data_IF_105136863985
#
_entry.id   IF_105136863985
#
_cell.length_a   1.000
_cell.length_b   1.000
_cell.length_c   1.000
_cell.angle_alpha   90.00
_cell.angle_beta   90.00
_cell.angle_gamma   90.00
#
_symmetry.space_group_name_H-M   'P 1'
#
loop_
_entity.id
_entity.type
_entity.pdbx_description
1 polymer ?
#
# COMPACT_ATOMS: atom_id res chain seq x y z
N UNK A 1 -9.33 33.06 0.29
CA UNK A 1 -9.16 32.05 0.81
C UNK A 1 -8.79 30.90 -0.38
N UNK A 2 -7.68 30.69 -1.60
CA UNK A 2 -8.14 29.73 -2.39
C UNK A 2 -8.42 28.55 -1.73
N UNK A 3 -9.72 28.02 -2.89
CA UNK A 3 -9.92 26.52 -2.46
C UNK A 3 -8.91 25.76 -3.01
N UNK A 4 -8.46 25.08 -1.97
CA UNK A 4 -7.51 23.82 -2.38
C UNK A 4 -8.45 22.76 -3.51
N UNK A 5 -7.73 22.90 -5.01
CA UNK A 5 -7.40 22.50 -5.93
C UNK A 5 -7.81 21.05 -6.01
N UNK A 6 -8.62 19.89 -5.80
CA UNK A 6 -8.81 19.01 -5.38
C UNK A 6 -8.90 17.80 -6.10
N UNK A 7 -8.77 18.18 -7.51
CA UNK A 7 -8.89 17.50 -8.97
C UNK A 7 -8.00 16.78 -9.05
N UNK A 8 -6.79 15.95 -8.31
CA UNK A 8 -5.98 15.30 -8.18
C UNK A 8 -6.27 14.21 -7.49
N UNK A 9 -7.19 14.25 -6.69
CA UNK A 9 -7.55 12.65 -5.92
C UNK A 9 -8.71 12.00 -5.79
N UNK A 10 -8.44 10.67 -6.71
CA UNK A 10 -9.70 9.99 -6.66
C UNK A 10 -11.00 9.94 -5.10
N UNK A 11 -12.06 10.46 -5.94
CA UNK A 11 -13.40 10.36 -4.70
C UNK A 11 -13.77 9.27 -4.10
N UNK A 12 -12.77 8.34 -3.31
CA UNK A 12 -12.95 7.81 -2.07
C UNK A 12 -12.31 7.98 -0.67
N UNK A 13 -12.09 9.13 -0.79
CA UNK A 13 -11.13 9.46 0.65
C UNK A 13 -11.32 9.33 2.08
N UNK A 14 -12.72 9.12 2.00
CA UNK A 14 -13.12 8.38 3.67
C UNK A 14 -12.87 7.08 3.88
N UNK A 15 -13.27 6.41 2.68
CA UNK A 15 -12.94 4.57 2.90
C UNK A 15 -11.62 4.19 2.87
N UNK A 16 -10.83 4.91 2.00
CA UNK A 16 -9.47 4.59 1.86
C UNK A 16 -8.99 4.93 3.28
N UNK A 17 -9.25 5.99 3.87
CA UNK A 17 -8.80 6.97 5.36
C UNK A 17 -8.81 5.95 6.22
N UNK A 18 -10.07 5.19 6.24
CA UNK A 18 -10.74 4.28 7.75
C UNK A 18 -9.75 2.97 6.86
N UNK A 19 -9.59 2.76 5.70
CA UNK A 19 -8.99 1.03 6.00
C UNK A 19 -7.38 1.43 6.00
N UNK A 20 -6.37 2.43 5.81
CA UNK A 20 -5.32 3.15 6.84
C UNK A 20 -5.09 3.09 7.72
N UNK A 21 -6.61 3.76 8.66
CA UNK A 21 -6.71 3.87 9.98
C UNK A 21 -6.30 2.28 10.90
N UNK A 22 -7.29 1.33 10.03
CA UNK A 22 -7.34 0.07 10.54
C UNK A 22 -6.24 -1.07 9.95
N UNK A 23 -5.58 -0.78 9.08
CA UNK A 23 -4.03 -1.28 9.04
C UNK A 23 -3.35 -1.01 9.62
N UNK A 24 -3.11 0.54 10.07
CA UNK A 24 -2.15 1.02 11.19
C UNK A 24 -2.17 0.38 12.27
N UNK A 25 -3.97 0.08 12.87
CA UNK A 25 -4.26 -0.54 14.55
C UNK A 25 -3.74 -1.75 13.97
N UNK A 26 -4.11 -2.48 13.62
CA UNK A 26 -3.54 -3.62 13.07
C UNK A 26 -2.08 -4.39 13.12
N UNK A 27 -1.19 -3.88 12.30
CA UNK A 27 0.26 -3.62 12.59
C UNK A 27 0.57 -3.44 13.65
N UNK A 28 -0.37 -2.33 14.49
CA UNK A 28 0.46 -2.17 15.49
C UNK A 28 0.49 -3.59 16.80
N UNK A 29 -0.88 -3.83 16.55
CA UNK A 29 -1.50 -5.22 17.51
C UNK A 29 -0.22 -6.38 17.22
N UNK A 30 0.07 -6.59 15.44
CA UNK A 30 0.89 -7.29 15.33
C UNK A 30 2.16 -7.16 15.26
N UNK A 31 2.69 -6.16 15.65
CA UNK A 31 4.16 -5.83 15.93
C UNK A 31 4.26 -6.42 17.28
N UNK A 32 3.18 -5.56 18.37
CA UNK A 32 2.94 -6.08 19.62
C UNK A 32 3.15 -7.71 20.13
N UNK A 33 2.78 -8.22 19.49
CA UNK A 33 2.02 -9.92 19.31
C UNK A 33 3.55 -10.49 18.64
N UNK A 34 3.77 -10.48 17.86
CA UNK A 34 5.77 -10.43 16.81
C UNK A 34 6.41 -10.06 18.25
N UNK A 35 6.39 -9.10 18.34
CA UNK A 35 7.77 -8.60 19.70
C UNK A 35 7.40 -9.79 21.28
N UNK A 36 6.74 -10.06 20.95
CA UNK A 36 6.24 -11.46 22.26
C UNK A 36 7.16 -12.76 22.44
N UNK A 37 6.75 -13.21 20.76
CA UNK A 37 7.24 -14.59 20.29
C UNK A 37 8.85 -13.92 20.10
N UNK A 38 9.56 -13.05 19.77
CA UNK A 38 10.95 -12.22 19.98
C UNK A 38 11.55 -12.96 21.16
N UNK A 39 10.81 -12.34 21.84
CA UNK A 39 10.94 -12.23 23.68
C UNK A 39 11.26 -13.22 23.66
N UNK A 40 10.63 -14.60 23.73
CA UNK A 40 10.67 -15.95 24.42
C UNK A 40 11.42 -17.19 23.42
N UNK A 41 10.99 -17.06 22.17
CA UNK A 41 11.80 -17.59 21.02
C UNK A 41 11.90 -17.31 19.93
N UNK A 42 13.38 -16.64 19.69
CA UNK A 42 13.42 -16.31 18.33
C UNK A 42 13.09 -17.53 16.98
N UNK A 43 11.91 -17.18 16.36
CA UNK A 43 11.49 -17.44 15.52
C UNK A 43 12.15 -16.68 13.59
N UNK A 44 12.60 -17.45 12.69
CA UNK A 44 12.48 -16.55 11.67
C UNK A 44 11.73 -16.06 11.19
N UNK A 45 10.18 -16.68 11.13
CA UNK A 45 9.13 -16.18 10.73
C UNK A 45 8.66 -15.04 11.67
N UNK A 46 8.63 -15.23 12.81
CA UNK A 46 8.16 -14.19 13.90
C UNK A 46 9.12 -12.47 13.77
N UNK A 47 10.40 -13.09 13.54
CA UNK A 47 11.52 -11.93 13.19
C UNK A 47 10.92 -11.37 11.84
N UNK A 48 10.74 -12.10 10.79
CA UNK A 48 10.32 -11.31 9.58
C UNK A 48 8.68 -10.63 9.99
N UNK A 49 7.80 -11.31 10.52
CA UNK A 49 6.63 -10.85 10.74
C UNK A 49 6.39 -8.87 11.67
N UNK A 50 7.38 -9.38 12.84
CA UNK A 50 7.98 -8.02 13.17
C UNK A 50 8.60 -6.60 12.33
N UNK A 51 9.42 -7.08 11.53
CA UNK A 51 9.53 -6.33 10.55
C UNK A 51 8.70 -5.83 9.55
N UNK A 52 7.90 -6.61 8.90
CA UNK A 52 7.03 -6.33 8.12
C UNK A 52 5.45 -5.58 8.79
N UNK A 53 5.42 -5.88 9.97
CA UNK A 53 4.79 -4.90 11.08
C UNK A 53 4.99 -3.52 11.08
N UNK A 54 6.52 -3.40 11.29
CA UNK A 54 7.49 -2.24 11.57
C UNK A 54 7.51 -1.18 9.88
N UNK A 55 7.46 -1.72 9.11
CA UNK A 55 7.46 -1.34 8.02
C UNK A 55 5.94 -0.74 7.19
N UNK A 56 5.00 -1.78 7.79
CA UNK A 56 3.60 -1.25 7.37
C UNK A 56 2.77 -0.05 8.37
N UNK A 57 3.60 -0.13 9.54
CA UNK A 57 3.30 1.28 10.38
C UNK A 57 4.20 2.66 9.70
N UNK A 58 5.03 2.68 9.24
CA UNK A 58 5.74 3.56 8.84
C UNK A 58 5.23 3.39 6.78
N UNK A 59 4.73 2.76 6.11
CA UNK A 59 3.95 3.25 5.03
C UNK A 59 2.27 3.94 5.43
N UNK A 60 1.79 3.09 6.66
CA UNK A 60 0.64 4.09 6.96
C UNK A 60 0.52 5.10 7.64
N UNK A 61 1.75 5.44 8.53
CA UNK A 61 2.24 6.99 8.81
C UNK A 61 2.26 8.10 7.37
N UNK A 62 3.28 7.60 6.65
CA UNK A 62 3.42 8.35 5.48
C UNK A 62 1.99 8.70 4.68
N UNK A 63 1.68 7.45 4.23
CA UNK A 63 0.11 8.05 3.44
C UNK A 63 -1.51 8.56 4.03
N UNK A 64 -1.27 8.80 5.20
CA UNK A 64 -2.49 9.24 6.25
C UNK A 64 -1.69 10.48 6.46
N UNK A 65 -0.90 11.13 6.81
CA UNK A 65 0.45 12.36 6.77
C UNK A 65 0.01 13.04 5.50
N UNK A 66 0.63 12.22 4.06
CA UNK A 66 0.24 12.94 2.86
C UNK A 66 -1.34 12.81 2.46
N UNK A 67 -2.14 12.29 3.27
CA UNK A 67 -3.34 12.39 2.44
C UNK A 67 -4.53 13.48 3.21
N UNK A 68 -4.00 14.07 4.62
CA UNK A 68 -4.08 14.80 5.67
C UNK A 68 -3.90 15.93 5.44
N UNK A 69 -2.54 15.85 6.12
CA UNK A 69 -2.10 16.87 6.67
C UNK A 69 -1.43 17.69 5.34
N UNK A 70 -0.51 17.56 4.73
CA UNK A 70 0.39 17.68 3.27
C UNK A 70 0.36 16.76 1.96
N UNK A 71 -1.11 17.35 1.21
CA UNK A 71 -1.12 17.07 -0.37
C UNK A 71 -0.15 17.70 -1.13
N UNK A 72 0.54 18.35 -0.97
CA UNK A 72 1.94 18.66 -1.65
C UNK A 72 3.08 17.57 -1.52
N UNK A 73 2.78 16.38 -0.48
CA UNK A 73 3.64 15.31 -0.44
C UNK A 73 3.01 14.39 -1.19
N UNK A 74 1.74 14.38 -1.43
CA UNK A 74 1.32 13.03 -2.04
C UNK A 74 1.47 13.01 -3.51
N UNK A 75 2.72 11.82 -3.67
CA UNK A 75 2.85 11.15 -4.83
C UNK A 75 2.05 9.87 -5.04
N UNK A 76 0.97 9.42 -5.60
CA UNK A 76 0.44 8.24 -5.70
C UNK A 76 1.23 7.35 -6.78
N UNK A 77 2.47 7.28 -7.05
CA UNK A 77 3.56 6.07 -7.51
C UNK A 77 4.07 5.81 -6.52
N UNK A 78 4.77 6.90 -5.35
CA UNK A 78 5.29 6.04 -4.32
C UNK A 78 3.77 5.54 -3.35
N UNK A 79 2.95 5.96 -3.44
CA UNK A 79 1.56 5.01 -2.62
C UNK A 79 1.57 3.83 -3.04
N UNK A 80 1.24 3.75 -4.59
CA UNK A 80 1.05 2.35 -5.21
C UNK A 80 2.35 1.49 -4.85
N UNK A 81 3.80 2.07 -5.08
CA UNK A 81 4.86 1.24 -4.68
C UNK A 81 5.28 0.69 -3.22
N UNK A 82 4.28 1.16 -2.38
CA UNK A 82 4.46 1.13 -0.65
C UNK A 82 3.64 0.22 -0.52
N UNK A 83 2.03 0.33 -1.35
CA UNK A 83 1.59 -1.10 -1.35
C UNK A 83 1.73 -2.14 -1.58
N UNK A 84 2.66 -2.32 -2.68
CA UNK A 84 3.38 -3.15 -3.33
C UNK A 84 3.90 -3.86 -2.71
N UNK A 85 5.10 -3.58 -2.07
CA UNK A 85 6.03 -3.40 -1.05
C UNK A 85 5.24 -4.18 -0.05
N UNK A 86 4.59 -3.77 0.59
CA UNK A 86 3.46 -4.34 1.90
C UNK A 86 2.96 -5.52 1.39
N UNK A 87 2.56 -5.79 0.30
CA UNK A 87 1.87 -6.83 0.26
C UNK A 87 2.55 -7.87 -0.03
N UNK A 88 3.45 -8.24 -0.55
CA UNK A 88 5.00 -8.79 -0.88
C UNK A 88 5.20 -9.54 0.53
N UNK A 89 5.82 -8.28 1.54
CA UNK A 89 6.14 -8.56 2.87
C UNK A 89 5.02 -9.24 3.81
N UNK A 90 3.77 -9.06 3.40
CA UNK A 90 3.00 -9.82 3.66
C UNK A 90 2.77 -11.44 3.33
N UNK A 91 2.24 -11.34 2.32
CA UNK A 91 2.65 -12.80 1.26
C UNK A 91 3.68 -13.78 1.76
N UNK A 92 4.39 -12.96 2.50
CA UNK A 92 5.82 -14.15 3.02
C UNK A 92 5.76 -14.15 4.03
N UNK A 93 5.69 -13.14 4.94
CA UNK A 93 5.53 -13.12 6.51
C UNK A 93 4.39 -14.36 6.92
N UNK A 94 3.01 -14.18 6.59
CA UNK A 94 2.60 -14.82 7.31
C UNK A 94 2.42 -16.74 7.28
N UNK A 95 2.16 -16.66 5.76
CA UNK A 95 2.71 -17.99 5.50
C UNK A 95 4.09 -18.90 6.47
N UNK A 96 4.91 -18.30 6.51
CA UNK A 96 6.21 -18.80 6.77
C UNK A 96 5.69 -19.04 8.31
N UNK A 97 5.69 -18.24 9.32
CA UNK A 97 5.07 -17.97 10.53
C UNK A 97 4.02 -19.31 10.49
N UNK A 98 3.13 -18.61 9.81
CA UNK A 98 2.10 -20.05 10.07
C UNK A 98 2.63 -21.68 9.68
N UNK A 99 3.75 -21.99 9.29
CA UNK A 99 4.09 -22.98 8.34
C UNK A 99 5.00 -23.45 9.57
N UNK A 100 5.66 -22.66 10.28
CA UNK A 100 6.37 -22.75 11.45
C UNK A 100 5.74 -23.59 12.86
N UNK A 101 4.89 -22.81 12.95
CA UNK A 101 4.26 -23.41 14.09
C UNK A 101 3.30 -24.35 13.42
N UNK A 102 2.22 -24.97 12.76
CA UNK A 102 2.22 -25.94 12.05
C UNK A 102 2.96 -27.29 12.25
N UNK A 103 4.19 -26.87 11.57
CA UNK A 103 5.14 -27.99 11.95
C UNK A 103 5.34 -28.34 13.78
N UNK A 104 5.48 -27.52 14.08
CA UNK A 104 5.89 -26.87 15.38
C UNK A 104 4.45 -28.13 16.79
N UNK A 105 3.29 -27.69 16.17
CA UNK A 105 2.17 -28.48 17.03
C UNK A 105 2.43 -30.00 16.31
N UNK A 106 2.61 -30.27 15.09
CA UNK A 106 2.26 -31.71 14.81
C UNK A 106 3.71 -32.77 15.07
N UNK A 107 4.95 -31.98 15.75
CA UNK A 107 5.55 -32.59 16.53
C UNK A 107 5.59 -32.82 18.16
N UNK A 108 5.36 -31.95 18.77
CA UNK A 108 4.69 -31.81 20.07
C UNK A 108 3.44 -32.85 19.92
N UNK A 109 2.34 -33.02 19.39
CA UNK A 109 1.18 -34.12 19.33
C UNK A 109 1.73 -35.34 19.48
N UNK A 110 2.87 -35.87 18.19
CA UNK A 110 3.65 -36.94 18.29
C UNK A 110 4.65 -36.98 19.93
N UNK A 111 4.63 -36.40 20.52
CA UNK A 111 5.65 -36.07 21.85
C UNK A 111 4.76 -35.88 23.53
N UNK A 112 3.55 -35.40 22.89
CA UNK A 112 3.21 -35.19 24.24
C UNK A 112 2.04 -36.21 24.61
N UNK A 113 1.85 -37.37 23.77
CA UNK A 113 1.56 -38.78 24.98
C UNK A 113 2.48 -39.73 25.91
N UNK A 114 3.36 -38.41 26.60
CA UNK A 114 4.58 -39.41 27.51
C UNK A 114 4.56 -38.27 28.60
N UNK A 115 4.65 -37.03 28.51
CA UNK A 115 4.92 -35.56 29.61
C UNK A 115 4.05 -34.53 29.22
N UNK A 116 4.31 -34.04 30.66
CA UNK A 116 2.93 -33.55 31.29
C UNK A 116 3.29 -31.84 31.18
N UNK A 117 2.51 -30.68 30.74
CA UNK A 117 3.20 -29.37 30.24
C UNK A 117 4.42 -28.88 30.27
N UNK A 118 5.10 -28.72 29.16
CA UNK A 118 6.27 -27.95 28.81
C UNK A 118 5.87 -26.29 28.85
N UNK A 119 6.86 -25.91 29.97
CA UNK A 119 6.94 -24.41 30.30
C UNK A 119 8.04 -24.13 30.26
N UNK A 120 8.41 -22.77 29.64
CA UNK A 120 9.55 -22.03 28.73
C UNK A 120 9.69 -21.63 30.12
N UNK A 121 11.47 -21.04 30.42
CA UNK A 121 11.84 -20.50 31.27
C UNK A 121 12.88 -19.68 31.00
N UNK A 122 12.72 -18.13 30.97
CA UNK A 122 14.14 -17.35 30.60
C UNK A 122 14.62 -17.19 32.41
N UNK A 123 16.06 -17.29 32.47
CA UNK A 123 17.04 -17.07 33.28
C UNK A 123 17.71 -15.79 33.75
N UNK A 124 17.48 -15.19 34.60
CA UNK A 124 18.17 -13.78 34.46
C UNK A 124 19.88 -14.23 34.18
N UNK A 125 20.49 -13.58 32.99
CA UNK A 125 22.01 -13.50 32.79
C UNK A 125 22.73 -12.76 33.97
N UNK A 126 23.51 -13.24 34.39
CA UNK A 126 24.42 -13.14 35.58
C UNK A 126 24.22 -13.10 37.20
N UNK A 127 22.90 -13.51 37.41
CA UNK A 127 22.60 -13.15 39.06
C UNK A 127 21.42 -15.36 39.13
N UNK A 128 22.41 -16.14 39.32
CA UNK A 128 21.45 -17.46 39.46
C UNK A 128 20.51 -18.11 39.31
N UNK A 129 20.09 -19.03 38.78
CA UNK A 129 18.50 -19.64 38.99
C UNK A 129 16.99 -18.77 39.50
N UNK A 130 16.86 -17.68 39.53
CA UNK A 130 15.89 -16.77 39.89
C UNK A 130 15.02 -16.86 38.50
N UNK A 131 13.97 -17.04 38.04
CA UNK A 131 13.17 -17.25 37.29
C UNK A 131 12.44 -15.69 36.91
N UNK A 132 12.74 -15.01 36.09
CA UNK A 132 12.74 -13.75 35.61
C UNK A 132 11.16 -13.12 35.07
N UNK A 133 10.38 -14.65 34.27
CA UNK A 133 9.27 -15.15 33.70
C UNK A 133 9.04 -16.31 33.11
N UNK A 134 7.90 -16.97 33.13
CA UNK A 134 7.71 -18.27 32.84
C UNK A 134 6.58 -17.99 31.94
N UNK A 135 6.28 -18.93 30.80
CA UNK A 135 4.98 -18.74 29.80
C UNK A 135 5.15 -20.30 29.65
N UNK A 136 3.78 -20.55 29.35
CA UNK A 136 3.32 -21.99 29.28
C UNK A 136 3.65 -22.25 27.51
N UNK A 137 4.02 -23.16 26.84
CA UNK A 137 3.86 -23.72 25.26
C UNK A 137 2.19 -23.21 24.55
N UNK A 138 1.00 -23.74 25.21
CA UNK A 138 0.01 -23.22 24.90
C UNK A 138 -0.07 -22.09 24.76
N UNK A 139 0.09 -21.20 25.81
CA UNK A 139 0.24 -19.76 25.46
C UNK A 139 0.85 -18.74 24.52
N UNK A 140 2.47 -19.90 24.17
CA UNK A 140 3.08 -18.91 23.38
C UNK A 140 2.61 -19.62 22.01
N UNK A 141 1.76 -20.75 21.60
CA UNK A 141 1.37 -21.21 20.55
C UNK A 141 0.07 -20.17 20.24
N UNK A 142 -1.12 -20.21 21.13
CA UNK A 142 -1.60 -19.31 20.73
C UNK A 142 -1.70 -17.94 20.41
N UNK A 143 -0.72 -17.30 20.90
CA UNK A 143 -0.03 -16.10 20.59
C UNK A 143 0.32 -15.94 18.86
N UNK A 144 1.05 -17.40 18.83
CA UNK A 144 1.79 -17.07 17.55
C UNK A 144 0.40 -17.47 16.56
N UNK A 145 -0.42 -18.44 16.77
CA UNK A 145 -1.26 -18.44 15.36
C UNK A 145 -2.28 -17.39 15.31
N UNK A 146 -2.78 -16.66 16.49
CA UNK A 146 -3.65 -15.27 16.56
C UNK A 146 -2.46 -14.19 15.75
N UNK A 147 -0.86 -14.30 15.97
CA UNK A 147 -0.09 -13.53 15.00
C UNK A 147 -0.15 -13.80 13.55
N UNK A 148 -0.15 -14.69 12.92
CA UNK A 148 -0.14 -15.35 11.93
C UNK A 148 -1.57 -15.42 11.56
N UNK A 149 -2.66 -15.56 11.86
CA UNK A 149 -3.95 -14.92 11.10
C UNK A 149 -4.05 -13.81 11.37
N UNK A 150 -3.74 -12.82 12.46
CA UNK A 150 -3.58 -11.16 11.82
C UNK A 150 -2.70 -11.03 10.96
N UNK A 151 -1.43 -11.54 10.44
CA UNK A 151 -0.52 -11.27 9.21
C UNK A 151 -1.28 -11.50 8.01
N UNK A 152 -2.57 -12.68 7.87
CA UNK A 152 -3.50 -12.75 7.00
C UNK A 152 -4.27 -11.86 7.06
N UNK A 153 -4.84 -11.15 7.80
CA UNK A 153 -6.32 -10.37 7.93
C UNK A 153 -5.52 -9.31 7.45
N UNK A 154 -4.28 -8.42 7.58
CA UNK A 154 -3.77 -7.64 7.48
C UNK A 154 -3.09 -7.45 5.96
N UNK A 155 -2.26 -8.74 5.44
CA UNK A 155 -2.20 -8.77 3.80
C UNK A 155 -3.27 -8.63 3.09
N UNK A 156 -4.71 -9.20 3.74
CA UNK A 156 -5.83 -9.19 2.89
C UNK A 156 -6.02 -7.32 2.25
N UNK A 157 -6.30 -6.67 3.65
CA UNK A 157 -6.34 -5.10 3.88
C UNK A 157 -5.13 -3.98 2.89
N UNK A 158 -4.18 -4.85 2.86
CA UNK A 158 -3.34 -4.70 1.93
C UNK A 158 -3.37 -4.91 0.43
N UNK A 159 -3.72 -6.15 0.02
CA UNK A 159 -4.64 -6.19 -1.41
C UNK A 159 -5.36 -5.57 -1.84
N UNK A 160 -6.72 -5.41 -1.02
CA UNK A 160 -7.64 -4.39 -1.16
C UNK A 160 -7.55 -3.50 -1.47
N UNK A 161 -6.60 -2.40 -0.82
CA UNK A 161 -6.01 -1.05 -0.81
C UNK A 161 -5.58 -0.98 -1.60
N UNK A 162 -4.58 -1.94 -2.63
CA UNK A 162 -3.82 -2.04 -3.72
C UNK A 162 -4.61 -1.81 -5.23
N UNK A 163 -5.66 -2.71 -5.05
CA UNK A 163 -6.78 -3.04 -5.78
C UNK A 163 -7.62 -1.67 -6.57
N UNK A 164 -8.46 -1.31 -5.49
CA UNK A 164 -8.78 -0.41 -5.12
C UNK A 164 -8.06 1.30 -5.64
N UNK A 165 -6.62 1.31 -5.00
CA UNK A 165 -5.76 2.19 -5.87
C UNK A 165 -5.32 1.80 -7.20
N UNK A 166 -5.20 0.75 -7.25
CA UNK A 166 -4.79 0.48 -8.88
C UNK A 166 -5.68 0.93 -9.86
N UNK A 167 -6.88 0.40 -9.57
CA UNK A 167 -8.43 0.60 -10.65
C UNK A 167 -8.73 2.23 -9.93
N UNK A 168 -8.11 3.12 -9.14
CA UNK A 168 -8.41 4.43 -9.68
C UNK A 168 -7.18 5.50 -10.24
N UNK A 169 -6.38 4.31 -10.27
CA UNK A 169 -5.12 5.39 -10.73
C UNK A 169 -4.96 5.08 -12.47
N UNK A 170 -5.55 3.55 -12.71
CA UNK A 170 -6.13 3.29 -14.27
C UNK A 170 -7.46 4.40 -14.71
N UNK A 171 -8.30 4.09 -13.99
CA UNK A 171 -9.02 5.47 -14.28
C UNK A 171 -8.84 7.32 -14.74
N UNK A 172 -8.28 7.53 -13.36
CA UNK A 172 -7.31 8.86 -13.69
C UNK A 172 -6.32 8.89 -14.62
N UNK A 173 -5.96 7.94 -15.06
CA UNK A 173 -4.61 8.14 -16.42
C UNK A 173 -5.63 7.55 -17.38
N UNK A 174 -6.39 6.79 -17.62
CA UNK A 174 -7.49 6.75 -18.73
C UNK A 174 -8.37 8.00 -19.06
N UNK A 175 -8.22 9.40 -17.69
CA UNK A 175 -8.81 10.67 -17.78
C UNK A 175 -7.60 11.38 -17.96
N UNK A 176 -6.48 11.30 -18.33
CA UNK A 176 -5.57 12.18 -18.86
C UNK A 176 -4.91 13.23 -17.28
N UNK A 177 -5.29 12.87 -16.09
CA UNK A 177 -4.59 13.09 -14.61
C UNK A 177 -3.55 13.01 -14.77
N UNK A 178 -2.85 15.09 -13.48
CA UNK A 178 -1.88 14.48 -13.72
C UNK A 178 -0.58 14.13 -12.37
N UNK A 179 0.49 13.82 -12.21
CA UNK A 179 1.25 12.98 -10.99
C UNK A 179 1.30 13.75 -9.58
N UNK A 180 1.01 15.29 -9.99
CA UNK A 180 1.34 16.10 -8.93
C UNK A 180 0.43 17.93 -8.65
N UNK A 181 0.61 17.89 -7.35
CA UNK A 181 -0.28 19.41 -7.98
C UNK A 181 0.49 20.34 -8.77
N UNK A 182 -0.10 21.01 -9.46
CA UNK A 182 0.33 22.03 -10.09
C UNK A 182 1.60 21.32 -11.47
N UNK A 183 1.45 20.12 -11.87
CA UNK A 183 1.99 19.51 -13.19
C UNK A 183 0.99 20.23 -14.16
N UNK A 184 1.18 21.12 -15.37
CA UNK A 184 0.11 21.80 -16.06
C UNK A 184 -0.60 20.64 -16.49
N UNK A 185 -1.74 20.58 -17.10
CA UNK A 185 -2.51 19.71 -18.11
C UNK A 185 -1.86 19.51 -19.40
N UNK A 186 -1.48 17.56 -19.70
CA UNK A 186 -0.99 18.07 -20.94
C UNK A 186 -2.23 18.17 -21.95
N UNK A 187 -1.86 19.63 -22.79
CA UNK A 187 -2.43 19.87 -23.74
C UNK A 187 -3.38 18.72 -24.41
N UNK A 188 -4.98 18.27 -24.73
CA UNK A 188 -5.50 17.90 -25.43
C UNK A 188 -5.30 18.34 -26.65
N UNK A 189 -4.22 17.94 -27.39
CA UNK A 189 -4.30 18.30 -28.90
C UNK A 189 -5.42 17.71 -29.48
N UNK A 190 -6.57 18.34 -29.99
CA UNK A 190 -7.36 17.69 -30.11
C UNK A 190 -7.07 17.72 -31.51
N UNK A 191 -6.69 16.43 -32.31
CA UNK A 191 -6.95 16.61 -33.70
C UNK A 191 -8.17 16.27 -34.17
N UNK A 192 -8.69 17.44 -34.12
CA UNK A 192 -10.11 17.63 -35.05
C UNK A 192 -10.31 16.69 -35.98
N UNK A 193 -10.58 15.24 -36.07
CA UNK A 193 -11.29 14.54 -37.17
C UNK A 193 -11.74 15.19 -38.15
N UNK A 194 -11.43 15.84 -39.09
CA UNK A 194 -12.13 16.48 -40.07
C UNK A 194 -13.07 15.58 -41.15
N UNK A 195 -14.41 15.17 -40.26
CA UNK A 195 -15.24 14.74 -41.06
C UNK A 195 -15.75 15.16 -42.34
N UNK A 196 -15.16 14.69 -42.96
CA UNK A 196 -15.59 14.43 -44.51
C UNK A 196 -16.94 14.45 -44.65
N UNK A 197 -17.66 16.12 -44.41
CA UNK A 197 -19.12 16.13 -45.01
C UNK A 197 -18.60 16.28 -46.78
N UNK A 198 -18.88 15.20 -47.24
CA UNK A 198 -19.25 15.74 -48.69
C UNK A 198 -20.44 16.40 -49.46
N UNK A 199 -20.34 17.84 -49.72
CA UNK A 199 -21.70 18.10 -50.29
C UNK A 199 -20.93 18.93 -51.43
N UNK A 200 -21.32 18.62 -52.32
CA UNK A 200 -21.64 19.12 -53.80
C UNK A 200 -21.10 20.63 -54.14
N UNK A 201 -19.64 21.27 -54.58
CA UNK A 201 -19.08 22.39 -55.73
C UNK A 201 -20.00 22.47 -56.74
N UNK A 202 -20.43 23.54 -57.39
CA UNK A 202 -20.35 23.74 -58.41
C UNK A 202 -18.98 24.90 -58.98
N UNK A 203 -18.83 24.37 -59.97
CA UNK A 203 -18.04 24.70 -60.68
C UNK A 203 -18.27 26.33 -61.60
N UNK A 204 -17.48 27.42 -61.44
CA UNK A 204 -16.75 28.07 -62.76
C UNK A 204 -16.95 29.70 -62.39
N UNK A 205 -16.24 30.23 -63.39
CA UNK A 205 -14.84 30.58 -63.46
C UNK A 205 -13.76 31.72 -63.25
N UNK A 206 -12.81 31.66 -63.36
CA UNK A 206 -11.89 33.05 -62.58
C UNK A 206 -11.96 34.27 -63.90
N UNK A 207 -11.06 35.50 -63.03
CA UNK A 207 -10.36 36.19 -63.61
C UNK A 207 -11.16 37.91 -63.80
N UNK A 208 -10.38 39.23 -63.14
CA UNK A 208 -9.34 39.06 -63.94
C UNK A 208 -8.33 40.15 -62.27
N UNK A 209 -7.09 39.60 -62.54
CA UNK A 209 -6.19 40.78 -61.53
C UNK A 209 -6.04 42.56 -61.81
N UNK A 210 -6.44 43.17 -60.51
CA UNK A 210 -6.28 44.56 -60.77
C UNK A 210 -4.81 44.88 -60.44
N UNK A 211 -4.31 45.32 -61.68
CA UNK A 211 -2.75 45.91 -61.42
C UNK A 211 -2.91 47.78 -60.07
N UNK A 212 -1.51 47.71 -60.15
CA UNK A 212 -1.55 48.72 -58.73
C UNK A 212 0.04 49.29 -59.14
N UNK A 213 0.45 50.58 -59.22
CA UNK A 213 1.70 50.76 -59.58
C UNK A 213 2.70 51.61 -58.54
N UNK A 214 3.59 51.44 -58.09
CA UNK A 214 4.91 51.88 -57.52
C UNK A 214 4.98 53.28 -56.47
N UNK A 215 4.71 52.69 -55.20
CA UNK A 215 4.97 54.35 -54.25
C UNK A 215 7.13 54.48 -54.67
N UNK A 216 6.55 55.75 -55.13
CA UNK A 216 8.64 56.46 -54.68
C UNK A 216 8.53 56.91 -53.69
N UNK A 217 9.86 56.73 -52.77
CA UNK A 217 10.65 57.12 -51.83
C UNK A 217 11.76 57.83 -51.94
N UNK A 218 11.53 59.09 -52.22
CA UNK A 218 13.20 59.81 -52.62
C UNK A 218 13.86 59.87 -51.27
#
# INVERSE_FOLDING_TARGET
MTVANTTHIPGARGALLGLRIAQLVLAVIILALSSYGVYWIVYDGDALTLASATISIVICVYVIVASTGAPVLYNYWAVLGLDIIAVILWVVSFPILASQIANAITVQETCDSYYDYCYYYKHKRGLGLEKRAETTWETYKSVMIATSALGGLEFVLFAITLIILGINLHRHRSAGGHCQPGAAAPRHVDFEEKQQRNVAAPAEPSQPEVYNPPALHH
#
